data_IF_165023931502
#
_entry.id   IF_165023931502
#
_cell.length_a   1.000
_cell.length_b   1.000
_cell.length_c   1.000
_cell.angle_alpha   90.00
_cell.angle_beta   90.00
_cell.angle_gamma   90.00
#
_symmetry.space_group_name_H-M   'P 1'
#
loop_
_entity.id
_entity.type
_entity.pdbx_description
1 polymer ?
#
# COMPACT_ATOMS: atom_id res chain seq x y z
N UNK A 1 18.11 -6.02 79.31
CA UNK A 1 17.66 -6.56 78.27
C UNK A 1 16.83 -5.68 76.99
N UNK A 2 17.82 -6.07 75.48
CA UNK A 2 17.32 -5.65 74.94
C UNK A 2 16.47 -5.39 73.76
N UNK A 3 15.47 -4.84 73.98
CA UNK A 3 14.26 -4.23 72.85
C UNK A 3 14.79 -4.12 71.21
N UNK A 4 14.50 -5.14 70.41
CA UNK A 4 14.57 -5.50 69.44
C UNK A 4 13.92 -3.86 68.67
N UNK A 5 14.32 -3.01 67.79
CA UNK A 5 13.36 -1.99 66.97
C UNK A 5 12.52 -3.08 65.76
N UNK A 6 10.92 -1.94 65.98
CA UNK A 6 10.02 -2.85 64.88
C UNK A 6 10.60 -3.05 63.74
N UNK A 7 10.49 -3.85 62.78
CA UNK A 7 10.32 -3.91 61.33
C UNK A 7 9.74 -3.03 60.98
N UNK A 8 10.16 -2.28 60.29
CA UNK A 8 9.87 -1.59 58.85
C UNK A 8 9.09 -2.48 57.95
N UNK A 9 7.53 -2.26 57.60
CA UNK A 9 6.76 -2.69 56.61
C UNK A 9 7.08 -2.27 55.35
N UNK A 10 8.04 -2.64 55.07
CA UNK A 10 8.04 -2.71 53.25
C UNK A 10 6.68 -3.11 52.43
N UNK A 11 6.13 -1.95 52.47
CA UNK A 11 4.67 -1.88 51.74
C UNK A 11 4.98 -2.36 50.24
N UNK A 12 4.28 -3.31 50.07
CA UNK A 12 4.92 -4.17 48.73
C UNK A 12 3.75 -3.46 48.03
N UNK A 13 4.86 -2.68 46.92
CA UNK A 13 4.32 -1.92 45.92
C UNK A 13 4.43 -2.85 44.70
N UNK A 14 2.89 -3.05 44.47
CA UNK A 14 2.55 -3.56 43.34
C UNK A 14 2.90 -2.56 42.53
N UNK A 15 4.02 -2.88 41.68
CA UNK A 15 4.05 -2.32 39.70
C UNK A 15 3.37 -2.93 39.52
N UNK A 16 1.86 -2.33 39.35
CA UNK A 16 1.37 -2.31 38.59
C UNK A 16 1.71 -1.32 36.97
N UNK A 17 2.34 -2.23 36.24
CA UNK A 17 2.93 -1.98 35.21
C UNK A 17 1.52 -1.17 34.12
N UNK A 18 1.09 -0.26 34.10
CA UNK A 18 -0.15 0.14 33.23
C UNK A 18 0.09 -0.30 32.06
N UNK A 19 -1.05 -1.02 31.23
CA UNK A 19 -0.89 -1.84 30.39
C UNK A 19 -1.26 -0.18 28.99
N UNK A 20 -0.96 0.29 29.22
CA UNK A 20 -1.38 1.12 28.02
C UNK A 20 -1.19 0.50 26.17
N UNK A 21 -2.20 -0.09 25.93
CA UNK A 21 -2.04 -0.43 24.38
C UNK A 21 -1.44 1.29 23.71
N UNK A 22 -0.41 0.85 23.22
CA UNK A 22 0.51 2.15 22.28
C UNK A 22 -0.78 2.51 20.91
N UNK A 23 -0.61 3.83 20.89
CA UNK A 23 -1.78 3.78 19.94
C UNK A 23 -1.47 3.38 18.82
N UNK A 24 -2.66 2.90 18.39
CA UNK A 24 -1.84 2.21 16.75
C UNK A 24 -2.07 3.41 15.37
N UNK A 25 -2.38 5.09 15.80
CA UNK A 25 -2.43 5.69 14.87
C UNK A 25 -0.62 6.13 14.84
N UNK A 26 -0.11 6.40 13.96
CA UNK A 26 1.12 7.14 13.58
C UNK A 26 0.78 8.75 14.37
N UNK A 27 0.07 9.48 13.72
CA UNK A 27 -0.12 10.59 14.80
C UNK A 27 -0.37 10.73 16.54
N UNK A 28 -0.76 9.61 17.07
CA UNK A 28 -0.61 9.89 18.13
C UNK A 28 0.00 9.42 18.88
N UNK A 29 0.81 8.57 18.35
CA UNK A 29 2.72 7.84 18.64
C UNK A 29 3.59 9.25 18.51
N UNK A 30 3.48 10.17 17.43
CA UNK A 30 4.23 10.68 17.35
C UNK A 30 3.98 11.95 18.29
N UNK A 31 2.88 12.16 19.54
CA UNK A 31 2.37 13.50 20.25
C UNK A 31 2.79 12.45 20.95
N UNK A 32 2.76 11.10 21.62
CA UNK A 32 3.24 10.50 22.67
C UNK A 32 4.85 10.55 23.24
N UNK A 33 5.57 10.38 21.80
CA UNK A 33 7.06 10.93 21.67
C UNK A 33 7.25 12.02 22.46
N UNK A 34 6.44 12.89 21.73
CA UNK A 34 6.96 14.55 22.22
C UNK A 34 6.24 14.79 23.87
N UNK A 35 5.43 14.10 24.48
CA UNK A 35 5.24 14.11 25.16
C UNK A 35 6.15 13.56 26.52
N UNK A 36 6.86 12.19 25.81
CA UNK A 36 7.34 11.85 26.87
C UNK A 36 9.13 12.30 26.78
N UNK A 37 9.65 12.69 25.65
CA UNK A 37 10.58 14.22 25.38
C UNK A 37 10.43 15.03 26.83
N UNK A 38 9.11 16.02 26.58
CA UNK A 38 9.28 16.94 27.65
C UNK A 38 9.32 16.22 28.72
N UNK A 39 8.59 15.24 28.87
CA UNK A 39 8.51 14.94 30.65
C UNK A 39 9.84 14.18 31.15
N UNK A 40 11.01 13.93 30.42
CA UNK A 40 12.49 13.46 30.52
C UNK A 40 13.14 15.22 30.28
N UNK A 41 12.51 15.63 30.00
CA UNK A 41 13.23 17.13 30.04
C UNK A 41 12.93 17.98 31.38
N UNK A 42 11.44 17.59 32.03
CA UNK A 42 10.95 18.49 33.32
C UNK A 42 11.44 17.56 34.56
N UNK A 43 11.88 16.33 34.63
CA UNK A 43 12.09 15.80 35.18
C UNK A 43 13.59 15.49 35.38
N UNK A 44 14.70 15.19 34.49
CA UNK A 44 15.72 14.63 34.36
C UNK A 44 17.20 15.55 34.97
N UNK A 45 16.38 16.85 35.62
CA UNK A 45 17.47 17.34 36.59
C UNK A 45 17.30 17.05 37.92
N UNK A 46 16.54 16.71 38.35
CA UNK A 46 16.13 16.11 39.64
C UNK A 46 16.02 15.08 39.76
N UNK A 47 16.28 13.85 38.82
CA UNK A 47 16.76 12.41 39.36
C UNK A 47 18.38 12.36 39.01
N UNK A 48 19.02 12.31 40.08
CA UNK A 48 20.68 12.29 39.52
C UNK A 48 20.65 10.25 39.65
N UNK A 49 19.93 10.11 38.85
CA UNK A 49 20.09 8.08 38.29
C UNK A 49 21.33 8.51 36.96
N UNK A 50 22.53 7.62 37.46
CA UNK A 50 23.20 7.42 36.36
C UNK A 50 22.62 6.48 35.20
N UNK A 51 22.65 7.70 34.20
CA UNK A 51 21.67 7.76 32.85
C UNK A 51 22.56 6.62 32.33
N UNK A 52 23.18 5.62 32.57
CA UNK A 52 24.73 4.69 31.85
C UNK A 52 24.08 3.47 31.60
N UNK A 53 23.03 3.24 32.46
CA UNK A 53 22.34 1.88 31.96
C UNK A 53 20.77 2.17 31.08
N UNK A 54 20.75 1.79 30.13
CA UNK A 54 19.78 1.74 29.11
C UNK A 54 18.37 2.70 29.32
N UNK A 55 18.56 3.40 30.00
CA UNK A 55 17.13 5.08 29.62
C UNK A 55 17.88 5.83 28.39
N UNK A 56 17.12 5.85 27.44
CA UNK A 56 17.09 6.32 25.97
C UNK A 56 16.92 7.90 26.56
N UNK A 57 17.77 8.62 26.49
CA UNK A 57 18.24 10.24 26.46
C UNK A 57 16.81 10.79 26.05
N UNK A 58 16.59 12.13 26.26
CA UNK A 58 15.50 12.60 25.80
C UNK A 58 16.15 12.99 24.49
N UNK A 59 17.55 13.02 24.01
CA UNK A 59 17.85 13.09 22.61
C UNK A 59 17.70 11.92 21.72
N UNK A 60 17.90 10.88 21.88
CA UNK A 60 17.29 9.77 21.25
C UNK A 60 15.80 9.51 21.12
N UNK A 61 15.10 9.46 22.08
CA UNK A 61 13.33 9.86 21.80
C UNK A 61 13.44 11.32 20.69
N UNK A 62 14.42 11.80 20.54
CA UNK A 62 13.94 12.95 19.58
C UNK A 62 14.58 12.19 18.35
N UNK A 63 15.75 12.04 18.62
CA UNK A 63 15.85 11.23 17.35
C UNK A 63 15.02 10.09 16.50
N UNK A 64 14.42 9.39 17.18
CA UNK A 64 13.43 7.92 17.35
C UNK A 64 11.90 8.59 16.11
N UNK A 65 11.35 9.97 16.83
CA UNK A 65 10.31 10.46 16.72
C UNK A 65 10.53 11.03 15.33
N UNK A 66 11.68 11.93 14.84
CA UNK A 66 12.28 12.18 13.58
C UNK A 66 12.46 11.21 12.48
N UNK A 67 12.84 10.09 13.25
CA UNK A 67 13.13 8.92 11.92
C UNK A 67 11.38 8.43 12.22
N UNK A 68 10.60 8.26 12.83
CA UNK A 68 9.68 7.47 12.24
C UNK A 68 9.13 8.59 11.42
N UNK A 69 8.97 9.59 12.01
CA UNK A 69 8.30 11.08 10.98
C UNK A 69 8.87 10.91 9.50
N UNK A 70 9.77 11.03 9.36
CA UNK A 70 10.96 10.63 8.00
C UNK A 70 9.97 9.30 6.84
N UNK A 71 9.92 8.06 8.44
CA UNK A 71 9.20 7.10 7.51
C UNK A 71 7.69 6.97 7.02
N UNK A 72 7.32 7.51 7.82
CA UNK A 72 5.42 7.84 7.76
C UNK A 72 5.44 8.50 6.24
N UNK A 73 6.09 9.67 6.49
CA UNK A 73 6.52 10.37 5.09
C UNK A 73 6.48 9.54 3.88
N UNK A 74 7.77 8.85 3.68
CA UNK A 74 8.37 7.57 2.83
C UNK A 74 7.30 7.05 2.41
N UNK A 75 6.41 5.82 3.27
CA UNK A 75 5.57 5.05 3.25
C UNK A 75 4.33 6.12 2.62
N UNK A 76 3.77 7.25 3.36
CA UNK A 76 2.61 8.34 2.19
C UNK A 76 3.37 8.17 0.75
N UNK A 77 4.20 8.54 0.14
CA UNK A 77 4.84 9.15 -0.76
C UNK A 77 4.81 7.91 -1.97
N UNK A 78 5.43 6.77 -1.59
CA UNK A 78 5.49 5.03 -2.05
C UNK A 78 4.04 4.91 -2.10
N UNK A 79 2.97 5.04 -1.57
CA UNK A 79 2.06 4.60 -1.43
C UNK A 79 1.29 5.81 -2.27
N UNK A 80 1.04 6.81 -2.46
CA UNK A 80 1.07 7.61 -3.42
C UNK A 80 1.11 7.29 -4.74
N UNK A 81 2.08 7.34 -4.94
CA UNK A 81 3.16 6.81 -6.77
C UNK A 81 2.49 5.41 -6.91
N UNK A 82 2.27 4.54 -6.02
CA UNK A 82 1.76 3.07 -6.45
C UNK A 82 0.25 3.40 -6.74
N UNK A 83 -0.78 4.52 -6.13
CA UNK A 83 -1.91 4.73 -6.60
C UNK A 83 -2.16 5.68 -7.76
N UNK A 84 -0.93 6.60 -7.57
CA UNK A 84 -0.89 7.05 -9.23
C UNK A 84 -1.06 6.34 -10.45
N UNK A 85 -0.01 5.42 -10.52
CA UNK A 85 0.77 3.99 -11.09
C UNK A 85 -0.65 3.35 -11.67
N UNK A 86 -1.47 2.85 -10.50
CA UNK A 86 -2.51 2.05 -10.88
C UNK A 86 -3.79 2.69 -11.47
N UNK A 87 -4.00 3.88 -11.09
CA UNK A 87 -4.77 4.50 -11.28
C UNK A 87 -4.73 4.58 -13.51
N UNK A 88 -2.98 4.99 -13.67
CA UNK A 88 -2.80 5.47 -15.28
C UNK A 88 -3.14 3.59 -16.06
N UNK A 89 -2.59 2.80 -15.34
CA UNK A 89 -3.18 0.98 -15.97
C UNK A 89 -4.41 1.27 -15.71
N UNK A 90 -5.44 1.87 -14.89
CA UNK A 90 -6.65 0.87 -14.99
C UNK A 90 -7.55 1.55 -15.80
N UNK A 91 -6.98 3.05 -16.73
CA UNK A 91 -7.40 3.83 -17.47
C UNK A 91 -7.19 3.25 -18.71
N UNK A 92 -6.04 2.83 -18.83
CA UNK A 92 -5.38 2.06 -20.09
C UNK A 92 -6.10 0.67 -20.39
N UNK A 93 -6.26 0.00 -19.24
CA UNK A 93 -7.04 -1.33 -19.39
C UNK A 93 -8.89 -1.39 -19.81
N UNK A 94 -9.27 -0.14 -19.62
CA UNK A 94 -10.59 0.21 -20.19
C UNK A 94 -10.63 0.49 -21.78
N UNK A 95 -9.77 1.12 -22.59
CA UNK A 95 -9.08 1.66 -23.36
C UNK A 95 -8.89 0.61 -23.86
N UNK A 96 -7.92 -0.39 -23.54
CA UNK A 96 -7.70 -1.83 -24.40
C UNK A 96 -9.31 -2.78 -24.02
N UNK A 97 -9.76 -2.66 -23.48
CA UNK A 97 -10.95 -3.36 -23.55
C UNK A 97 -12.73 -2.86 -24.29
N UNK A 98 -12.73 -1.65 -24.02
CA UNK A 98 -13.46 -1.02 -25.46
C UNK A 98 -13.13 -1.09 -26.41
N UNK A 99 -11.63 -1.11 -27.20
CA UNK A 99 -11.03 -1.54 -28.29
C UNK A 99 -11.51 -2.89 -29.02
N UNK A 100 -11.12 -3.84 -27.73
CA UNK A 100 -11.68 -5.29 -28.36
C UNK A 100 -13.18 -5.29 -28.26
N UNK A 101 -13.49 -4.64 -27.70
CA UNK A 101 -15.54 -4.96 -27.98
C UNK A 101 -15.73 -4.06 -29.16
N UNK A 102 -14.87 -3.52 -29.24
CA UNK A 102 -15.14 -2.22 -31.25
C UNK A 102 -15.35 -3.84 -32.29
N UNK A 103 -13.45 -4.06 -31.87
CA UNK A 103 -13.21 -4.95 -32.57
C UNK A 103 -14.14 -6.15 -33.05
N UNK A 104 -14.55 -6.87 -31.53
CA UNK A 104 -15.19 -7.94 -31.95
C UNK A 104 -16.42 -8.03 -32.72
N UNK A 105 -17.08 -6.69 -31.95
CA UNK A 105 -18.51 -6.20 -33.28
C UNK A 105 -18.03 -6.00 -34.73
N UNK A 106 -17.14 -5.49 -35.16
CA UNK A 106 -16.40 -5.67 -36.61
C UNK A 106 -16.62 -7.01 -37.09
N UNK A 107 -16.19 -7.78 -36.30
CA UNK A 107 -15.61 -9.36 -36.51
C UNK A 107 -17.03 -9.94 -36.49
N UNK A 108 -18.02 -9.91 -35.42
CA UNK A 108 -19.08 -10.80 -35.98
C UNK A 108 -20.48 -9.80 -36.49
N UNK A 109 -19.83 -8.75 -37.18
CA UNK A 109 -20.77 -8.27 -38.51
C UNK A 109 -20.03 -9.15 -39.64
N UNK A 110 -19.03 -9.55 -39.71
CA UNK A 110 -17.90 -9.80 -40.81
C UNK A 110 -18.52 -11.46 -40.54
N UNK A 111 -17.93 -12.00 -39.78
CA UNK A 111 -18.29 -13.85 -39.43
C UNK A 111 -19.18 -14.29 -38.98
N UNK A 112 -20.32 -13.45 -38.70
CA UNK A 112 -21.55 -13.64 -37.42
C UNK A 112 -21.00 -13.46 -35.99
N UNK A 113 -22.09 -13.77 -35.37
CA UNK A 113 -22.20 -13.33 -33.88
C UNK A 113 -21.53 -14.53 -33.74
N UNK A 114 -21.75 -16.33 -34.28
CA UNK A 114 -21.53 -17.49 -33.66
C UNK A 114 -20.00 -17.61 -33.47
N UNK A 115 -19.76 -18.50 -32.88
CA UNK A 115 -18.46 -18.98 -32.62
C UNK A 115 -18.55 -19.80 -34.30
N UNK A 116 -16.90 -19.57 -35.07
CA UNK A 116 -16.64 -20.15 -35.92
C UNK A 116 -15.02 -20.08 -36.35
N UNK A 117 -14.46 -21.11 -37.30
CA UNK A 117 -13.17 -20.86 -37.65
C UNK A 117 -12.85 -19.82 -37.85
N UNK A 118 -13.27 -19.25 -37.94
CA UNK A 118 -12.71 -17.67 -38.77
C UNK A 118 -12.58 -16.95 -37.34
N UNK A 119 -13.43 -17.19 -36.29
CA UNK A 119 -12.96 -16.76 -34.70
C UNK A 119 -11.66 -17.19 -34.69
N UNK A 120 -11.50 -18.20 -34.64
CA UNK A 120 -10.58 -18.90 -34.12
C UNK A 120 -9.19 -18.40 -34.71
N UNK A 121 -8.89 -18.33 -35.78
CA UNK A 121 -7.77 -17.77 -36.81
C UNK A 121 -7.69 -16.23 -36.66
N UNK A 122 -8.62 -15.29 -36.34
CA UNK A 122 -8.66 -14.21 -35.40
C UNK A 122 -8.30 -13.75 -34.28
N UNK A 123 -8.17 -15.25 -33.55
CA UNK A 123 -7.57 -15.05 -32.28
C UNK A 123 -8.07 -15.38 -30.87
N UNK A 124 -9.50 -15.94 -31.15
CA UNK A 124 -10.23 -16.39 -29.76
C UNK A 124 -10.80 -17.81 -30.01
N UNK A 125 -9.40 -18.30 -29.24
CA UNK A 125 -8.76 -19.64 -29.04
C UNK A 125 -9.83 -20.68 -28.74
N UNK A 126 -10.61 -20.19 -27.64
CA UNK A 126 -11.82 -20.95 -26.84
C UNK A 126 -12.84 -20.62 -27.68
N UNK A 127 -14.05 -21.64 -27.70
CA UNK A 127 -15.36 -21.88 -28.13
C UNK A 127 -16.10 -20.52 -27.86
N UNK A 128 -15.38 -19.25 -27.93
CA UNK A 128 -16.27 -17.93 -27.16
C UNK A 128 -15.68 -16.52 -28.22
N UNK A 129 -16.53 -16.17 -28.34
CA UNK A 129 -16.18 -14.86 -28.96
C UNK A 129 -16.14 -13.63 -27.86
N UNK A 130 -16.26 -14.09 -26.69
CA UNK A 130 -16.51 -13.16 -25.03
C UNK A 130 -14.82 -12.54 -25.11
N UNK A 131 -14.52 -11.56 -25.13
CA UNK A 131 -13.61 -10.83 -24.57
C UNK A 131 -12.87 -11.55 -23.09
N UNK A 132 -11.35 -12.14 -23.14
CA UNK A 132 -11.16 -12.45 -21.74
C UNK A 132 -11.21 -11.53 -20.45
N UNK A 133 -11.22 -11.97 -19.32
CA UNK A 133 -11.29 -11.25 -17.82
C UNK A 133 -9.52 -10.94 -17.46
N UNK A 134 -8.93 -11.68 -18.20
CA UNK A 134 -7.71 -11.90 -17.48
C UNK A 134 -6.80 -10.80 -18.46
N UNK A 135 -5.89 -9.81 -17.91
CA UNK A 135 -4.90 -8.81 -18.79
C UNK A 135 -4.16 -9.14 -19.49
N UNK A 136 -3.34 -9.95 -19.37
CA UNK A 136 -2.39 -10.75 -19.90
C UNK A 136 -2.76 -11.57 -21.28
N UNK A 137 -4.20 -11.91 -21.24
CA UNK A 137 -5.02 -12.99 -22.09
C UNK A 137 -5.78 -11.19 -22.91
N UNK A 138 -5.98 -10.21 -22.64
CA UNK A 138 -6.30 -9.23 -23.58
C UNK A 138 -5.66 -8.83 -24.43
N UNK A 139 -4.13 -8.29 -23.98
CA UNK A 139 -2.81 -7.74 -24.53
C UNK A 139 -2.96 -9.23 -25.90
N UNK A 140 -2.58 -10.38 -25.23
CA UNK A 140 -2.23 -11.31 -26.20
C UNK A 140 -3.38 -11.31 -27.43
N UNK A 141 -4.86 -11.42 -27.30
CA UNK A 141 -5.89 -11.49 -27.70
C UNK A 141 -5.78 -9.83 -29.08
N UNK A 142 -5.19 -9.15 -28.18
CA UNK A 142 -4.96 -7.64 -28.84
C UNK A 142 -3.68 -7.63 -30.46
N UNK A 143 -2.55 -8.17 -29.76
CA UNK A 143 -1.79 -8.39 -30.67
C UNK A 143 -2.45 -9.39 -31.49
N UNK A 144 -3.14 -10.78 -31.55
CA UNK A 144 -3.39 -11.52 -32.83
C UNK A 144 -4.49 -10.80 -33.57
N UNK A 145 -4.79 -9.99 -33.17
CA UNK A 145 -5.56 -9.40 -34.08
C UNK A 145 -5.42 -8.12 -34.67
N UNK A 146 -4.22 -7.93 -34.07
CA UNK A 146 -3.40 -6.63 -35.23
C UNK A 146 -2.80 -7.50 -35.99
N UNK A 147 -2.10 -8.80 -35.77
CA UNK A 147 -1.85 -9.22 -36.64
C UNK A 147 -2.48 -9.66 -37.84
N UNK A 148 -3.60 -10.41 -37.50
CA UNK A 148 -4.82 -10.60 -38.66
C UNK A 148 -5.15 -10.16 -39.44
N UNK A 149 -5.62 -8.99 -39.09
CA UNK A 149 -5.94 -7.68 -39.82
C UNK A 149 -5.25 -6.36 -40.02
N UNK A 150 -4.19 -6.15 -40.82
CA UNK A 150 -3.68 -4.74 -40.77
C UNK A 150 -4.54 -3.47 -40.98
N UNK A 151 -5.98 -3.80 -41.34
CA UNK A 151 -7.14 -2.88 -41.20
C UNK A 151 -7.54 -2.61 -39.69
N UNK A 152 -7.09 -3.35 -38.97
CA UNK A 152 -7.23 -2.92 -37.19
C UNK A 152 -5.93 -2.18 -36.91
N UNK A 153 -4.89 -2.23 -37.53
CA UNK A 153 -4.06 -1.07 -37.24
C UNK A 153 -4.04 0.10 -36.94
N UNK A 154 -4.88 0.32 -38.40
CA UNK A 154 -5.34 1.94 -38.92
C UNK A 154 -6.29 2.62 -38.16
N UNK A 155 -7.54 1.65 -37.50
CA UNK A 155 -8.65 2.54 -36.71
C UNK A 155 -7.66 2.87 -35.09
N UNK A 156 -6.44 2.49 -35.29
CA UNK A 156 -5.51 3.17 -33.75
C UNK A 156 -4.87 4.39 -34.19
N UNK A 157 -4.80 4.78 -35.39
CA UNK A 157 -4.54 6.39 -35.69
C UNK A 157 -5.75 6.95 -35.76
N UNK A 158 -6.76 7.41 -36.04
CA UNK A 158 -7.93 7.56 -35.78
C UNK A 158 -8.62 8.31 -34.38
N UNK A 159 -7.96 7.64 -33.76
CA UNK A 159 -9.14 7.98 -32.28
C UNK A 159 -8.32 8.79 -31.40
N UNK A 160 -6.53 9.24 -31.61
CA UNK A 160 -5.63 9.71 -30.59
C UNK A 160 -5.07 11.17 -31.46
N UNK A 161 -6.18 11.88 -32.42
CA UNK A 161 -6.02 13.09 -33.08
C UNK A 161 -6.74 14.02 -32.70
#
# INVERSE_FOLDING_TARGET
>A
MAGFPPKLAFTKQNFSMASTSLPQNPGLLIQLGGKMENGINAVGASVPVTMTMTMTTAKKMHDDTQAFLVADNNFNAGRSTLQTASDTYQATLDLLYTWLLNVSNMLANRFGTRWNTQWAQAGFINNTTGIPTRIASRVTLAQRLVDFSPRIRATRCLQWG
#
